data_IF_023594332534
#
_entry.id   IF_023594332534
#
_cell.length_a   1.000
_cell.length_b   1.000
_cell.length_c   1.000
_cell.angle_alpha   90.00
_cell.angle_beta   90.00
_cell.angle_gamma   90.00
#
_symmetry.space_group_name_H-M   'P 1'
#
loop_
_entity.id
_entity.type
_entity.pdbx_description
1 polymer ?
#
# COMPACT_ATOMS: atom_id res chain seq x y z
N UNK A 1 -2.49 1.61 -8.76
CA UNK A 1 -1.87 0.40 -7.73
C UNK A 1 -2.87 0.01 -6.30
N UNK A 2 -3.31 -0.48 -6.34
CA UNK A 2 -4.30 -0.77 -5.02
C UNK A 2 -2.94 -1.37 -4.18
N UNK A 3 -2.42 -0.60 -3.07
CA UNK A 3 -1.32 -0.72 -1.99
C UNK A 3 -2.63 -1.52 -1.02
N UNK A 4 -1.68 -2.58 -0.67
CA UNK A 4 -2.10 -3.83 0.02
C UNK A 4 -2.70 -2.71 2.01
N UNK A 5 -4.13 -2.28 1.74
CA UNK A 5 -4.40 -1.91 2.90
C UNK A 5 -3.64 -2.48 4.59
N UNK A 6 -2.43 -1.34 4.46
CA UNK A 6 -1.73 -2.33 5.92
C UNK A 6 -2.75 -1.98 6.79
N UNK A 7 -2.64 -2.79 7.89
CA UNK A 7 -3.28 -3.03 8.99
C UNK A 7 -2.47 -1.50 9.83
N UNK A 8 -3.18 -0.59 10.38
CA UNK A 8 -2.47 0.29 11.17
C UNK A 8 -3.26 -0.11 12.66
N UNK A 9 -2.19 -0.61 13.39
CA UNK A 9 -2.39 -0.75 15.12
C UNK A 9 -1.92 0.96 15.86
N UNK A 10 -2.77 1.12 16.97
CA UNK A 10 -1.97 1.96 17.68
C UNK A 10 -1.32 0.88 18.43
N UNK A 11 0.18 1.88 18.65
CA UNK A 11 0.80 1.47 20.26
C UNK A 11 0.98 2.65 21.04
N UNK A 12 0.65 2.36 22.28
CA UNK A 12 0.40 3.50 23.50
C UNK A 12 1.71 2.98 24.05
N UNK A 13 2.78 4.25 24.79
CA UNK A 13 3.61 4.01 25.64
C UNK A 13 3.63 5.06 26.41
N UNK A 14 3.65 5.05 27.96
CA UNK A 14 3.96 6.35 28.92
C UNK A 14 5.55 6.70 28.62
N UNK A 15 5.33 8.07 28.68
CA UNK A 15 6.63 8.67 28.17
C UNK A 15 6.67 9.81 29.85
N UNK A 16 8.07 10.14 30.27
CA UNK A 16 8.21 11.32 30.88
C UNK A 16 7.73 12.69 30.60
N UNK A 17 7.56 13.71 31.04
CA UNK A 17 6.93 14.90 30.88
C UNK A 17 7.92 15.73 30.31
N UNK A 18 9.05 15.54 30.48
CA UNK A 18 10.05 16.20 29.81
C UNK A 18 10.53 15.74 28.74
N UNK A 19 10.29 14.24 28.47
CA UNK A 19 10.47 13.53 26.87
C UNK A 19 9.78 14.45 26.02
N UNK A 20 8.44 14.44 26.69
CA UNK A 20 7.22 14.56 25.58
C UNK A 20 7.21 15.95 25.15
N UNK A 21 8.20 17.00 26.25
CA UNK A 21 8.09 18.52 25.93
C UNK A 21 9.27 18.57 24.97
N UNK A 22 10.52 18.04 24.83
CA UNK A 22 11.58 17.98 24.29
C UNK A 22 11.05 17.55 22.70
N UNK A 23 10.08 16.52 22.67
CA UNK A 23 9.53 15.98 21.28
C UNK A 23 8.63 17.06 20.76
N UNK A 24 7.47 18.09 21.30
CA UNK A 24 6.88 18.59 20.89
C UNK A 24 7.29 19.93 20.10
N UNK A 25 8.23 20.65 21.24
CA UNK A 25 9.14 21.21 20.44
C UNK A 25 9.76 21.13 19.12
N UNK A 26 10.42 19.96 18.66
CA UNK A 26 10.97 19.39 17.67
C UNK A 26 9.80 19.16 16.83
N UNK A 27 8.37 18.61 16.92
CA UNK A 27 7.21 18.74 16.42
C UNK A 27 6.53 19.58 15.85
N UNK A 28 6.43 20.60 16.33
CA UNK A 28 6.36 21.87 16.43
C UNK A 28 7.05 22.70 14.75
N UNK A 29 8.36 22.64 14.87
CA UNK A 29 9.36 23.08 13.87
C UNK A 29 8.76 22.33 12.31
N UNK A 30 9.27 20.74 12.44
CA UNK A 30 9.16 19.74 11.24
C UNK A 30 7.87 19.27 11.06
N UNK A 31 6.97 19.17 11.75
CA UNK A 31 5.51 18.80 11.59
C UNK A 31 4.15 19.27 11.89
N UNK A 32 4.41 20.22 11.97
CA UNK A 32 3.41 21.68 12.33
C UNK A 32 2.85 21.41 13.45
N UNK A 33 3.91 20.53 14.55
CA UNK A 33 3.03 20.35 15.61
C UNK A 33 2.38 18.79 16.03
N UNK A 34 2.51 18.40 14.80
CA UNK A 34 2.19 16.49 15.08
C UNK A 34 3.02 16.11 15.44
N UNK A 35 2.82 15.89 16.85
CA UNK A 35 4.24 14.67 17.60
C UNK A 35 3.71 13.20 16.74
N UNK A 36 2.68 12.90 16.75
CA UNK A 36 2.88 11.07 16.13
C UNK A 36 3.53 11.53 14.73
N UNK A 37 3.24 12.06 14.19
CA UNK A 37 4.03 12.44 12.55
C UNK A 37 5.78 12.12 13.23
N UNK A 38 6.19 12.91 14.05
CA UNK A 38 7.56 13.36 14.37
C UNK A 38 8.38 12.17 14.77
N UNK A 39 7.23 11.53 16.16
CA UNK A 39 7.97 9.87 16.35
C UNK A 39 8.07 8.84 15.46
N UNK A 40 6.74 8.90 14.50
CA UNK A 40 6.93 8.24 13.17
C UNK A 40 7.59 8.28 12.44
N UNK A 41 7.84 9.56 12.11
CA UNK A 41 9.65 9.89 11.37
C UNK A 41 10.85 9.59 12.37
N UNK A 42 10.85 9.36 13.23
CA UNK A 42 12.50 9.55 13.94
C UNK A 42 12.36 7.73 14.29
N UNK A 43 11.19 6.91 14.36
CA UNK A 43 11.08 5.48 14.09
C UNK A 43 11.53 5.02 12.80
N UNK A 44 10.85 5.29 11.93
CA UNK A 44 11.62 5.18 10.39
C UNK A 44 12.73 5.56 10.18
N UNK A 45 13.44 6.43 10.58
CA UNK A 45 14.63 7.43 9.71
C UNK A 45 15.74 6.39 10.57
N UNK A 46 15.63 6.06 12.03
CA UNK A 46 16.65 4.81 12.84
C UNK A 46 16.68 3.68 12.24
N UNK A 47 15.52 3.31 11.77
CA UNK A 47 15.60 2.12 11.42
C UNK A 47 15.06 1.72 9.74
N UNK A 48 15.69 3.03 9.22
CA UNK A 48 15.26 2.85 7.60
C UNK A 48 15.90 1.98 6.58
N UNK A 49 17.08 1.28 6.88
CA UNK A 49 16.86 -0.10 6.53
C UNK A 49 16.09 -1.66 6.97
N UNK A 50 15.95 -1.78 7.74
CA UNK A 50 14.62 -2.53 8.26
C UNK A 50 13.54 -2.59 7.84
N UNK A 51 12.73 -1.29 7.78
CA UNK A 51 11.62 -1.19 7.13
C UNK A 51 11.44 -0.80 5.78
N UNK A 52 12.56 -0.57 5.05
CA UNK A 52 12.86 -0.88 3.79
C UNK A 52 12.67 -2.36 3.21
N UNK A 53 13.57 -2.89 4.27
CA UNK A 53 13.62 -5.08 3.51
C UNK A 53 12.03 -5.43 3.74
N UNK A 54 11.17 -4.62 5.26
CA UNK A 54 10.03 -5.36 5.55
C UNK A 54 8.95 -5.23 4.18
N UNK A 55 9.30 -3.46 3.90
CA UNK A 55 7.88 -2.86 2.57
C UNK A 55 8.30 -3.66 1.62
N UNK A 56 9.86 -4.20 1.10
CA UNK A 56 10.23 -5.21 0.22
C UNK A 56 9.53 -6.44 -0.34
N UNK A 57 9.69 -6.93 1.65
CA UNK A 57 8.79 -8.19 1.62
C UNK A 57 8.04 -7.92 1.37
N UNK A 58 6.38 -7.29 1.94
CA UNK A 58 5.33 -6.96 1.83
C UNK A 58 4.88 -6.64 0.26
N UNK A 59 5.35 -5.93 -0.42
CA UNK A 59 5.36 -6.02 -1.82
C UNK A 59 5.49 -7.77 -2.64
N UNK A 60 6.33 -8.15 -1.98
CA UNK A 60 6.96 -9.28 -3.00
C UNK A 60 5.89 -10.24 -2.66
N UNK A 61 5.31 -10.31 -1.23
CA UNK A 61 4.12 -11.06 -0.57
C UNK A 61 2.78 -10.88 -1.48
N UNK A 62 2.72 -9.81 -1.52
CA UNK A 62 1.47 -8.92 -2.59
C UNK A 62 1.56 -9.66 -4.16
N UNK A 63 2.57 -9.58 -4.38
CA UNK A 63 2.47 -9.80 -5.91
C UNK A 63 2.18 -11.35 -5.94
N UNK A 64 3.36 -12.34 -5.20
CA UNK A 64 2.72 -13.43 -5.42
C UNK A 64 1.18 -14.02 -5.22
N UNK A 65 0.19 -12.78 -4.69
CA UNK A 65 -1.37 -13.35 -4.46
C UNK A 65 -2.09 -12.81 -5.20
N UNK A 66 -0.53 -11.81 -6.39
CA UNK A 66 -1.44 -11.67 -7.62
C UNK A 66 -2.42 -12.66 -8.87
N UNK A 67 -3.47 -12.90 -8.64
CA UNK A 67 -4.44 -13.88 -9.71
C UNK A 67 -3.34 -13.70 -10.99
N UNK A 68 -3.30 -15.23 -11.98
CA UNK A 68 -2.57 -15.28 -12.76
C UNK A 68 -3.71 -15.13 -14.76
N UNK A 69 -2.67 -14.14 -14.96
CA UNK A 69 -3.41 -13.64 -16.21
C UNK A 69 -3.58 -14.75 -17.20
N UNK A 70 -5.00 -14.83 -18.31
CA UNK A 70 -4.87 -15.57 -19.42
C UNK A 70 -3.97 -15.02 -20.25
N UNK A 71 -3.33 -15.40 -21.39
CA UNK A 71 -2.55 -15.51 -21.91
C UNK A 71 -3.57 -14.59 -23.10
N UNK A 72 -2.92 -13.88 -24.16
CA UNK A 72 -3.64 -12.71 -24.96
C UNK A 72 -5.10 -12.19 -24.42
N UNK A 73 -5.52 -11.93 -23.02
CA UNK A 73 -6.69 -11.23 -23.07
C UNK A 73 -6.19 -9.71 -22.42
N UNK A 74 -5.37 -9.06 -22.59
CA UNK A 74 -5.06 -7.34 -22.63
C UNK A 74 -5.94 -6.78 -23.03
N UNK A 75 -7.32 -6.36 -22.40
CA UNK A 75 -8.28 -5.54 -23.54
C UNK A 75 -8.33 -3.90 -22.77
N UNK A 76 -8.89 -3.45 -23.41
CA UNK A 76 -9.34 -1.71 -22.77
C UNK A 76 -10.59 -1.95 -22.26
N UNK A 77 -11.08 -1.59 -21.01
CA UNK A 77 -12.65 -1.23 -20.67
C UNK A 77 -13.56 -0.92 -21.31
N UNK A 78 -14.62 -1.46 -21.71
CA UNK A 78 -15.32 -1.15 -22.76
C UNK A 78 -16.34 -0.24 -21.89
N UNK A 79 -16.77 -0.10 -20.77
CA UNK A 79 -17.49 0.48 -19.47
C UNK A 79 -17.00 -0.07 -18.14
N UNK A 80 -17.49 1.06 -17.50
CA UNK A 80 -17.02 1.09 -15.72
C UNK A 80 -17.43 -0.13 -15.24
N UNK A 81 -16.56 -0.72 -14.26
CA UNK A 81 -16.27 -2.01 -13.72
C UNK A 81 -16.03 -1.64 -12.25
N UNK A 82 -16.29 -2.75 -11.33
CA UNK A 82 -15.13 -2.91 -10.85
C UNK A 82 -13.82 -4.06 -10.85
N UNK A 83 -12.92 -3.73 -10.24
CA UNK A 83 -11.64 -4.91 -10.18
C UNK A 83 -12.11 -5.99 -9.29
N UNK A 84 -12.08 -6.91 -9.66
CA UNK A 84 -12.98 -8.30 -8.65
C UNK A 84 -11.37 -8.29 -7.40
N UNK A 85 -10.14 -8.37 -8.06
CA UNK A 85 -9.24 -8.36 -7.41
C UNK A 85 -8.94 -7.22 -5.55
N UNK A 86 -8.72 -6.04 -6.45
CA UNK A 86 -8.71 -4.92 -5.71
C UNK A 86 -9.77 -3.80 -4.98
N UNK A 87 -11.06 -4.53 -5.44
CA UNK A 87 -12.52 -3.54 -4.93
C UNK A 87 -12.00 -2.08 -5.87
N UNK A 88 -11.12 -2.00 -6.49
CA UNK A 88 -11.23 -0.92 -7.03
C UNK A 88 -11.90 -0.29 -8.37
N UNK A 89 -12.52 0.62 -8.64
CA UNK A 89 -13.06 1.45 -9.84
C UNK A 89 -11.88 0.87 -11.44
N UNK A 90 -12.64 0.30 -11.94
CA UNK A 90 -11.98 0.35 -13.27
C UNK A 90 -12.63 1.36 -14.63
N UNK A 91 -12.45 2.36 -15.04
CA UNK A 91 -13.24 2.98 -15.88
C UNK A 91 -12.69 2.55 -17.13
N UNK A 92 -13.71 2.68 -18.27
CA UNK A 92 -13.91 2.69 -19.88
C UNK A 92 -12.46 3.50 -20.19
N UNK A 93 -11.88 3.07 -20.73
CA UNK A 93 -10.38 3.42 -21.53
C UNK A 93 -9.72 2.90 -20.34
N UNK A 94 -9.67 1.88 -19.24
CA UNK A 94 -8.77 1.60 -18.50
C UNK A 94 -7.68 0.04 -19.31
N UNK A 95 -6.95 0.00 -19.16
CA UNK A 95 -6.02 -1.54 -19.54
C UNK A 95 -6.48 -2.46 -18.56
N UNK A 96 -7.17 -3.60 -19.03
CA UNK A 96 -7.47 -4.76 -18.41
C UNK A 96 -7.07 -6.38 -18.86
N UNK A 97 -6.93 -7.33 -17.82
CA UNK A 97 -6.90 -8.41 -18.30
C UNK A 97 -7.63 -9.90 -17.43
N UNK A 98 -8.38 -10.77 -18.21
CA UNK A 98 -9.00 -12.18 -17.85
C UNK A 98 -7.89 -12.44 -16.80
N UNK A 99 -8.65 -13.26 -15.52
CA UNK A 99 -7.76 -14.03 -14.48
C UNK A 99 -7.94 -15.47 -13.85
N UNK A 100 -7.28 -16.50 -14.22
CA UNK A 100 -8.11 -17.83 -13.26
C UNK A 100 -8.89 -17.64 -12.53
N UNK A 101 -10.11 -18.10 -12.40
CA UNK A 101 -11.25 -18.09 -11.09
C UNK A 101 -11.56 -16.88 -10.57
N UNK A 102 -11.62 -15.84 -11.78
CA UNK A 102 -12.47 -14.68 -11.66
C UNK A 102 -13.40 -14.34 -12.62
N UNK A 103 -14.68 -13.68 -12.11
CA UNK A 103 -16.02 -13.63 -13.37
C UNK A 103 -15.74 -12.14 -13.83
N UNK A 104 -14.81 -11.31 -13.82
CA UNK A 104 -15.52 -10.40 -13.98
C UNK A 104 -13.66 -10.01 -14.79
N UNK A 105 -13.60 -8.69 -15.37
CA UNK A 105 -12.37 -8.22 -15.62
C UNK A 105 -10.97 -7.90 -14.48
N UNK A 106 -9.95 -7.78 -14.17
CA UNK A 106 -9.59 -6.77 -13.48
C UNK A 106 -7.92 -6.20 -13.78
N UNK A 107 -8.06 -5.39 -13.55
CA UNK A 107 -6.76 -4.43 -13.41
C UNK A 107 -5.72 -5.25 -14.57
N UNK A 108 -4.97 -4.23 -15.43
CA UNK A 108 -3.63 -5.49 -15.65
C UNK A 108 -2.53 -5.32 -14.95
N UNK A 109 -2.59 -4.42 -13.87
CA UNK A 109 -1.86 -4.50 -12.49
C UNK A 109 -1.82 -5.02 -11.89
N UNK A 110 -3.09 -5.62 -12.06
CA UNK A 110 -3.46 -6.77 -10.67
C UNK A 110 -3.41 -8.26 -11.39
N UNK A 111 -3.21 -8.34 -12.77
CA UNK A 111 -3.09 -9.86 -13.03
C UNK A 111 -1.28 -9.67 -12.42
N UNK A 112 -0.99 -11.17 -12.51
CA UNK A 112 0.67 -11.63 -12.68
C UNK A 112 0.70 -12.05 -14.19
N UNK A 113 1.51 -11.27 -14.84
CA UNK A 113 1.87 -12.06 -16.09
C UNK A 113 3.14 -12.95 -16.03
N UNK A 114 2.84 -14.08 -16.68
CA UNK A 114 4.06 -15.29 -16.74
C UNK A 114 4.71 -14.93 -17.98
N UNK A 115 6.41 -15.24 -17.24
CA UNK A 115 7.94 -14.76 -17.91
C UNK A 115 7.41 -16.35 -19.01
#
# INVERSE_FOLDING_TARGET
>A
MGKPKLKTKRLTVNLEDYVIDAAKQKAETMFRGNLDNYINWLICSNNKQVIKKKIKELDQEAEKKKPKAIQDTDKTAMYNNICDYCSEPIYQGDDICKAEGYENYIHKNCCRREE
#
